data_IF_214482781065
#
_entry.id   IF_214482781065
#
_cell.length_a   1.000
_cell.length_b   1.000
_cell.length_c   1.000
_cell.angle_alpha   90.00
_cell.angle_beta   90.00
_cell.angle_gamma   90.00
#
_symmetry.space_group_name_H-M   'P 1'
#
loop_
_entity.id
_entity.type
_entity.pdbx_description
1 polymer ?
#
# COMPACT_ATOMS: atom_id res chain seq x y z
N UNK A 1 6.62 13.86 4.71
CA UNK A 1 5.16 13.03 4.87
C UNK A 1 5.38 11.81 5.52
N UNK A 2 4.46 10.94 5.71
CA UNK A 2 4.63 9.54 6.01
C UNK A 2 3.98 8.89 5.44
N UNK A 3 4.24 7.36 4.64
CA UNK A 3 3.38 6.54 4.25
C UNK A 3 3.62 5.03 4.07
N UNK A 4 2.21 4.40 4.59
CA UNK A 4 3.07 2.76 3.87
C UNK A 4 2.47 2.81 2.63
N UNK A 5 3.19 2.06 1.86
CA UNK A 5 3.03 1.81 0.50
C UNK A 5 2.50 0.57 0.20
N UNK A 6 1.74 0.64 -0.21
CA UNK A 6 0.98 -1.03 -1.14
C UNK A 6 1.61 -0.92 -2.60
N UNK A 7 2.04 -2.59 -2.52
CA UNK A 7 2.79 -3.19 -3.73
C UNK A 7 2.03 -2.54 -5.09
N UNK A 8 0.50 -2.46 -5.15
CA UNK A 8 0.36 -2.25 -6.67
C UNK A 8 0.63 -0.37 -6.84
N UNK A 9 0.97 0.31 -5.74
CA UNK A 9 1.65 1.20 -6.50
C UNK A 9 2.69 1.42 -7.27
N UNK A 10 3.62 0.55 -6.92
CA UNK A 10 5.11 0.31 -7.44
C UNK A 10 4.40 -0.08 -8.78
N UNK A 11 3.76 -1.29 -8.98
CA UNK A 11 3.41 -2.05 -10.21
C UNK A 11 2.89 -1.35 -11.01
N UNK A 12 1.71 -0.57 -10.75
CA UNK A 12 1.37 0.49 -11.61
C UNK A 12 2.09 1.46 -12.10
N UNK A 13 2.88 2.15 -11.14
CA UNK A 13 4.24 2.86 -11.52
C UNK A 13 4.78 2.49 -13.03
N UNK A 14 5.24 1.23 -12.74
CA UNK A 14 5.83 0.53 -13.79
C UNK A 14 4.90 -0.28 -14.79
N UNK A 15 3.99 0.32 -15.35
CA UNK A 15 3.13 -0.43 -16.42
C UNK A 15 2.58 -1.71 -16.20
N UNK A 16 2.41 -2.26 -14.39
CA UNK A 16 2.53 -3.56 -14.48
C UNK A 16 0.96 -4.39 -14.00
N UNK A 17 -0.20 -3.35 -14.21
CA UNK A 17 -1.46 -3.36 -14.13
C UNK A 17 -2.14 -3.42 -15.05
N UNK A 18 -2.70 -4.16 -16.07
CA UNK A 18 -3.61 -4.10 -17.22
C UNK A 18 -5.36 -2.91 -16.83
N UNK A 19 -5.39 -2.50 -17.78
CA UNK A 19 -6.90 -1.71 -17.68
C UNK A 19 -6.66 -0.44 -16.92
N UNK A 20 -5.39 0.41 -16.29
CA UNK A 20 -5.16 1.40 -15.69
C UNK A 20 -4.92 2.83 -16.41
N UNK A 21 -5.68 3.77 -16.21
CA UNK A 21 -5.66 5.13 -16.67
C UNK A 21 -4.25 5.49 -16.40
N UNK A 22 -3.75 6.26 -17.79
CA UNK A 22 -2.60 7.27 -17.69
C UNK A 22 -2.38 7.88 -16.39
N UNK A 23 -3.73 8.56 -16.15
CA UNK A 23 -3.41 9.86 -14.96
C UNK A 23 -3.28 8.61 -14.02
N UNK A 24 -3.71 7.66 -13.35
CA UNK A 24 -3.24 6.86 -12.52
C UNK A 24 -1.53 6.35 -12.37
N UNK A 25 -1.35 6.00 -13.74
CA UNK A 25 -0.11 5.56 -13.24
C UNK A 25 1.13 7.03 -13.32
N UNK A 26 0.68 8.13 -13.65
CA UNK A 26 1.61 9.40 -13.78
C UNK A 26 1.33 9.83 -12.27
N UNK A 27 -0.12 9.54 -11.49
CA UNK A 27 -0.09 9.83 -10.25
C UNK A 27 0.71 9.02 -9.45
N UNK A 28 1.18 7.33 -9.68
CA UNK A 28 1.68 6.68 -8.52
C UNK A 28 3.33 6.94 -8.74
N UNK A 29 3.40 7.60 -10.10
CA UNK A 29 5.30 7.89 -10.33
C UNK A 29 5.41 8.87 -9.70
N UNK A 30 4.71 9.92 -9.86
CA UNK A 30 4.80 11.41 -9.26
C UNK A 30 4.92 11.21 -7.69
N UNK A 31 3.95 10.25 -6.83
CA UNK A 31 3.73 10.10 -5.66
C UNK A 31 5.11 9.12 -5.17
N UNK A 32 5.85 8.18 -5.52
CA UNK A 32 7.03 7.97 -5.25
C UNK A 32 8.28 8.53 -5.61
N UNK A 33 8.11 9.56 -7.04
CA UNK A 33 9.18 10.27 -6.79
C UNK A 33 8.98 11.51 -5.48
N UNK A 34 7.89 11.50 -4.95
CA UNK A 34 8.07 12.94 -3.77
C UNK A 34 8.39 11.93 -2.84
N UNK A 35 8.01 10.47 -2.22
CA UNK A 35 8.42 10.05 -1.29
C UNK A 35 9.67 10.21 -1.40
N UNK A 36 10.41 9.91 -2.25
CA UNK A 36 12.09 9.97 -2.49
C UNK A 36 12.67 11.16 -2.30
N UNK A 37 12.00 11.89 -2.23
CA UNK A 37 12.53 13.51 -2.24
C UNK A 37 12.53 14.11 -0.74
N UNK A 38 11.13 14.20 -0.39
CA UNK A 38 10.63 14.81 0.97
C UNK A 38 9.68 13.79 1.99
N UNK A 39 9.78 12.45 2.01
CA UNK A 39 8.71 11.85 2.51
C UNK A 39 9.87 10.56 3.47
N UNK A 40 9.02 9.95 4.12
CA UNK A 40 8.99 8.75 5.16
C UNK A 40 8.75 7.82 4.73
N UNK A 41 9.11 6.49 3.78
CA UNK A 41 8.43 5.03 3.80
C UNK A 41 8.21 4.37 4.70
N UNK A 42 7.50 4.27 5.50
CA UNK A 42 7.20 3.18 6.61
C UNK A 42 6.73 1.86 6.18
N UNK A 43 8.09 0.32 6.50
CA UNK A 43 8.11 -0.76 6.53
C UNK A 43 7.66 -1.19 7.59
N UNK A 44 7.45 -2.77 7.44
CA UNK A 44 7.84 -3.89 8.57
C UNK A 44 9.51 -3.88 8.53
N UNK A 45 9.97 -4.53 10.07
CA UNK A 45 11.09 -4.91 11.01
C UNK A 45 11.23 -6.07 9.81
N UNK A 46 10.82 -6.67 9.74
CA UNK A 46 11.22 -8.07 9.26
C UNK A 46 11.00 -8.38 7.93
N UNK A 47 11.22 -7.66 7.51
CA UNK A 47 11.33 -7.69 5.79
C UNK A 47 10.18 -8.20 4.85
N UNK A 48 8.65 -8.37 5.30
CA UNK A 48 7.48 -8.74 5.06
C UNK A 48 7.21 -7.80 3.60
N UNK A 49 7.39 -6.53 3.90
CA UNK A 49 6.88 -5.66 2.55
C UNK A 49 7.88 -5.77 1.77
N UNK A 50 8.98 -5.91 1.98
CA UNK A 50 10.49 -5.49 1.13
C UNK A 50 10.09 -6.74 0.45
N UNK A 51 10.39 -7.61 1.07
CA UNK A 51 10.07 -9.20 0.35
C UNK A 51 8.62 -9.21 -0.67
N UNK A 52 7.63 -8.37 -0.60
CA UNK A 52 6.46 -8.98 -1.33
C UNK A 52 7.28 -7.62 -2.93
N UNK A 53 7.85 -6.82 -2.48
CA UNK A 53 8.22 -5.81 -3.44
C UNK A 53 9.12 -6.44 -4.44
N UNK A 54 10.22 -7.24 -3.68
CA UNK A 54 10.93 -7.94 -4.82
C UNK A 54 10.75 -9.25 -5.57
N UNK A 55 9.31 -9.42 -5.34
CA UNK A 55 9.08 -10.59 -5.31
C UNK A 55 8.06 -10.22 -6.50
N UNK A 56 7.47 -9.52 -6.99
CA UNK A 56 6.44 -8.84 -7.37
C UNK A 56 6.97 -7.78 -8.65
N UNK A 57 7.94 -6.87 -8.50
CA UNK A 57 8.82 -5.88 -9.08
C UNK A 57 10.30 -6.93 -9.89
N UNK A 58 11.10 -5.97 -10.32
CA UNK A 58 12.64 -6.29 -10.99
C UNK A 58 13.05 -5.76 -10.53
N UNK A 59 14.75 -5.48 -10.12
CA UNK A 59 15.73 -4.98 -9.80
C UNK A 59 16.80 -4.56 -11.05
N UNK A 60 17.05 -5.55 -11.49
CA UNK A 60 18.17 -6.17 -12.34
C UNK A 60 17.62 -6.62 -13.85
N UNK A 61 17.16 -5.62 -15.05
CA UNK A 61 17.92 -4.11 -14.85
C UNK A 61 16.12 -3.71 -14.46
N UNK A 62 16.27 -2.36 -13.56
CA UNK A 62 14.96 -1.94 -13.55
C UNK A 62 14.42 -1.65 -14.79
N UNK A 63 12.70 -2.30 -14.79
CA UNK A 63 12.27 -1.42 -15.90
C UNK A 63 11.24 -0.15 -15.59
N UNK A 64 11.12 0.24 -14.49
CA UNK A 64 9.95 0.99 -14.50
C UNK A 64 10.49 2.16 -13.19
N UNK A 65 9.40 2.84 -12.93
CA UNK A 65 9.31 3.85 -11.70
C UNK A 65 9.88 3.47 -10.36
N UNK A 66 8.81 2.25 -10.89
CA UNK A 66 8.00 1.12 -9.13
C UNK A 66 9.50 0.92 -8.83
N UNK A 67 10.20 0.02 -9.81
CA UNK A 67 11.46 -0.68 -9.61
C UNK A 67 12.77 0.04 -9.44
N UNK A 68 13.04 1.22 -9.65
CA UNK A 68 13.47 2.55 -9.38
C UNK A 68 13.47 3.03 -7.61
N UNK A 69 12.31 3.06 -7.87
CA UNK A 69 11.43 3.54 -6.13
C UNK A 69 12.18 2.13 -5.42
N UNK A 70 11.91 1.03 -5.59
CA UNK A 70 12.48 -0.28 -4.70
C UNK A 70 14.17 -0.13 -4.89
N UNK A 71 14.41 0.02 -5.29
CA UNK A 71 15.74 -0.35 -5.73
C UNK A 71 16.78 1.08 -4.63
N UNK A 72 16.20 2.19 -4.76
CA UNK A 72 16.21 3.42 -3.72
C UNK A 72 15.98 2.83 -2.09
N UNK A 73 14.42 2.35 -2.27
CA UNK A 73 13.81 1.97 -0.89
C UNK A 73 15.09 0.95 0.01
N UNK A 74 15.56 0.04 -0.65
CA UNK A 74 16.63 -0.96 0.20
C UNK A 74 17.46 -0.51 -0.24
N UNK A 75 18.66 0.87 -0.36
CA UNK A 75 19.47 1.27 -0.21
C UNK A 75 19.19 2.29 1.28
N UNK A 76 18.05 2.74 1.32
CA UNK A 76 17.90 3.53 2.61
C UNK A 76 17.15 2.79 3.56
N UNK A 77 17.04 1.47 3.27
CA UNK A 77 16.18 1.02 4.97
C UNK A 77 16.91 0.90 6.21
N UNK A 78 18.02 1.16 6.35
CA UNK A 78 18.77 1.85 7.42
C UNK A 78 18.79 3.24 8.05
N UNK A 79 18.36 4.42 6.75
CA UNK A 79 18.16 5.84 6.84
C UNK A 79 17.00 6.22 7.59
N UNK A 80 16.91 6.93 8.67
CA UNK A 80 15.69 6.96 9.32
C UNK A 80 15.28 8.41 8.92
N UNK A 81 15.99 9.42 7.96
CA UNK A 81 15.63 10.50 7.52
C UNK A 81 14.59 9.95 6.46
N UNK A 82 14.38 8.72 5.47
CA UNK A 82 13.95 8.09 4.34
C UNK A 82 12.88 6.95 4.83
N UNK A 83 13.16 6.23 5.81
CA UNK A 83 12.51 5.03 5.98
C UNK A 83 12.63 5.18 7.55
N UNK A 84 11.05 4.65 7.88
CA UNK A 84 10.88 3.75 9.68
C UNK A 84 10.66 2.87 9.65
N UNK A 85 11.14 1.68 10.34
CA UNK A 85 10.87 0.42 10.77
C UNK A 85 9.65 0.68 12.06
N UNK A 86 8.69 -0.47 11.68
CA UNK A 86 7.71 -0.74 12.66
C UNK A 86 7.75 -2.36 12.90
N UNK A 87 7.71 -2.57 14.23
CA UNK A 87 7.77 -3.69 14.57
C UNK A 87 6.14 -4.04 14.50
N UNK A 88 6.13 -5.22 13.84
CA UNK A 88 4.92 -6.27 14.01
C UNK A 88 5.19 -7.99 13.90
N UNK A 89 3.89 -8.36 14.85
CA UNK A 89 4.59 -9.57 15.26
C UNK A 89 3.38 -10.41 14.43
N UNK A 90 3.77 -11.18 13.95
CA UNK A 90 3.32 -12.70 12.87
C UNK A 90 2.48 -13.46 13.41
N UNK A 91 1.46 -14.12 14.02
CA UNK A 91 0.86 -14.62 15.29
C UNK A 91 0.13 -16.28 14.16
N UNK A 92 0.14 -15.91 12.89
CA UNK A 92 0.04 -16.77 12.02
C UNK A 92 0.35 -17.02 10.72
N UNK A 93 0.18 -17.32 9.35
CA UNK A 93 0.53 -16.68 8.63
C UNK A 93 -0.62 -15.55 7.97
N UNK A 94 0.49 -14.16 7.45
CA UNK A 94 -0.32 -13.47 7.33
C UNK A 94 -1.73 -12.88 8.60
N UNK A 95 -1.06 -12.90 9.57
CA UNK A 95 -2.20 -12.72 10.63
C UNK A 95 -1.42 -11.63 11.68
N UNK A 96 -1.59 -10.39 12.06
CA UNK A 96 -0.76 -9.77 12.91
C UNK A 96 -1.32 -9.47 13.97
N UNK A 97 -0.53 -9.54 15.23
CA UNK A 97 -1.04 -9.18 16.33
C UNK A 97 -1.55 -7.58 16.52
N UNK A 98 -0.39 -6.43 15.73
CA UNK A 98 -1.07 -5.44 15.79
C UNK A 98 -2.09 -4.82 14.35
N UNK A 99 -2.78 -6.12 13.52
CA UNK A 99 -3.76 -5.85 12.94
C UNK A 99 -5.52 -4.91 13.39
N UNK A 100 -5.88 -4.21 13.13
CA UNK A 100 -6.37 -3.44 13.87
C UNK A 100 -7.66 -3.75 14.42
N UNK A 101 -8.39 -5.10 13.70
CA UNK A 101 -9.81 -5.52 13.98
C UNK A 101 -9.82 -7.09 13.79
N UNK A 102 -9.98 -7.73 14.79
CA UNK A 102 -10.20 -9.14 14.63
C UNK A 102 -11.32 -9.56 13.17
N UNK A 103 -12.37 -8.71 13.52
CA UNK A 103 -13.97 -8.93 12.83
C UNK A 103 -13.71 -8.53 10.83
N UNK A 104 -12.82 -7.80 10.82
CA UNK A 104 -12.04 -7.33 9.39
C UNK A 104 -11.28 -7.97 9.30
N UNK A 105 -10.35 -8.43 9.52
CA UNK A 105 -9.31 -9.63 9.28
C UNK A 105 -9.64 -10.47 8.89
N UNK A 106 -10.73 -11.34 8.88
CA UNK A 106 -11.54 -12.74 8.36
C UNK A 106 -11.65 -11.93 6.83
N UNK A 107 -12.07 -10.92 6.56
CA UNK A 107 -12.39 -10.68 5.39
C UNK A 107 -11.40 -9.88 4.18
N UNK A 108 -10.54 -9.54 4.89
CA UNK A 108 -9.03 -8.45 4.06
C UNK A 108 -8.54 -9.53 4.09
N UNK A 109 -8.07 -9.28 2.38
CA UNK A 109 -6.97 -10.52 1.82
C UNK A 109 -5.90 -10.15 2.62
N UNK A 110 -5.76 -11.87 2.76
CA UNK A 110 -4.61 -12.07 3.47
C UNK A 110 -2.89 -11.67 3.92
N UNK A 111 -2.51 -11.20 1.89
CA UNK A 111 -1.14 -10.86 2.15
C UNK A 111 -0.98 -9.35 2.29
N UNK A 112 -2.48 -8.35 2.45
CA UNK A 112 -2.60 -6.97 2.85
C UNK A 112 -2.34 -6.95 4.23
N UNK A 113 -3.23 -7.64 5.13
CA UNK A 113 -3.11 -7.64 6.23
C UNK A 113 -1.78 -6.58 7.20
N UNK A 114 -0.39 -7.01 6.31
CA UNK A 114 0.72 -6.62 6.41
C UNK A 114 0.93 -4.87 7.06
N UNK A 115 0.18 -4.13 5.58
CA UNK A 115 0.39 -3.00 5.37
C UNK A 115 -0.08 -2.27 6.70
N UNK A 116 -1.72 -3.01 6.73
CA UNK A 116 -2.72 -2.43 7.53
C UNK A 116 -2.39 -2.38 9.33
N UNK A 117 -1.81 -3.40 9.28
CA UNK A 117 -0.61 -3.48 10.74
C UNK A 117 0.42 -3.06 10.76
N UNK A 118 1.16 -2.36 9.44
CA UNK A 118 2.30 -1.66 9.82
C UNK A 118 1.86 0.21 10.26
N UNK A 119 0.83 0.56 9.35
CA UNK A 119 0.11 1.74 10.09
C UNK A 119 -0.55 1.55 11.13
N UNK A 120 -1.15 0.63 11.49
CA UNK A 120 -1.87 0.58 13.63
C UNK A 120 -0.68 0.85 13.84
N UNK A 121 0.39 0.27 13.91
CA UNK A 121 1.39 -0.19 15.08
C UNK A 121 2.08 0.98 14.68
N UNK A 122 2.32 2.12 14.01
CA UNK A 122 3.10 3.05 13.75
C UNK A 122 2.58 4.02 14.99
N UNK A 123 3.02 5.21 15.97
CA UNK A 123 3.01 6.18 16.60
C UNK A 123 1.72 6.59 15.54
N UNK A 124 2.54 8.03 14.77
CA UNK A 124 1.48 8.68 13.66
C UNK A 124 0.38 8.11 13.03
N UNK A 125 0.77 6.91 12.88
CA UNK A 125 -0.90 6.27 11.95
C UNK A 125 -0.66 6.92 10.34
N UNK A 126 0.28 6.33 9.75
CA UNK A 126 0.50 7.11 8.58
C UNK A 126 -0.17 6.61 7.51
N UNK A 127 -0.68 7.31 6.54
CA UNK A 127 -2.16 6.87 5.77
C UNK A 127 -1.02 5.21 4.94
N UNK A 128 -1.69 4.44 4.10
CA UNK A 128 -1.66 3.83 3.81
C UNK A 128 -2.09 4.55 2.08
N UNK A 129 -1.40 4.41 1.35
CA UNK A 129 -1.05 4.58 -0.19
C UNK A 129 -1.44 3.24 -0.89
N UNK A 130 -2.71 3.48 -1.37
CA UNK A 130 -3.35 2.04 -2.61
C UNK A 130 -3.50 2.98 -3.64
N UNK A 131 -3.46 2.57 -4.80
CA UNK A 131 -3.68 2.83 -6.54
C UNK A 131 -4.59 2.46 -6.64
N UNK A 132 -5.06 1.40 -6.98
CA UNK A 132 -6.13 1.15 -7.80
C UNK A 132 -6.92 -0.51 -7.69
N UNK A 133 -6.16 -1.32 -6.27
CA UNK A 133 -7.15 -2.51 -6.28
C UNK A 133 -8.04 -1.83 -5.25
N UNK A 134 -9.29 -2.47 -5.75
CA UNK A 134 -11.01 -1.89 -5.66
C UNK A 134 -10.92 -2.29 -4.41
N UNK A 135 -10.30 -3.85 -3.57
CA UNK A 135 -11.60 -4.46 -2.82
C UNK A 135 -11.45 -4.01 -1.08
N UNK A 136 -9.96 -2.76 -1.17
CA UNK A 136 -9.43 -1.49 -0.15
C UNK A 136 -11.16 -0.72 -0.01
N UNK A 137 -11.85 -0.36 -1.20
CA UNK A 137 -13.18 0.13 -0.86
C UNK A 137 -13.65 -0.37 -0.18
N UNK A 138 -14.02 -1.29 -0.06
CA UNK A 138 -14.85 -2.12 1.53
C UNK A 138 -14.47 -2.28 2.45
N UNK A 139 -13.06 -1.89 2.78
CA UNK A 139 -12.34 -1.85 4.09
C UNK A 139 -12.09 -0.96 4.76
N UNK A 140 -11.71 0.45 4.04
CA UNK A 140 -11.29 1.78 4.22
C UNK A 140 -12.03 2.39 5.78
N UNK A 141 -13.10 1.91 5.34
CA UNK A 141 -14.05 2.53 6.18
C UNK A 141 -14.04 2.03 8.03
N UNK A 142 -13.98 0.81 7.53
CA UNK A 142 -13.18 0.44 9.28
C UNK A 142 -12.22 0.27 9.80
N UNK A 143 -11.11 0.22 8.72
CA UNK A 143 -10.06 0.94 8.59
C UNK A 143 -10.06 2.32 9.74
N UNK A 144 -10.79 3.37 9.09
CA UNK A 144 -10.37 4.77 9.32
C UNK A 144 -10.92 4.39 10.95
N UNK A 145 -12.76 3.91 11.40
CA UNK A 145 -12.75 3.42 12.48
C UNK A 145 -11.61 3.11 14.22
N UNK A 146 -10.50 2.51 13.64
CA UNK A 146 -9.32 1.99 14.20
C UNK A 146 -8.13 2.85 14.11
N UNK A 147 -8.14 4.43 13.24
CA UNK A 147 -7.13 5.41 13.06
C UNK A 147 -6.06 4.87 11.80
N UNK A 148 -6.55 3.77 11.20
CA UNK A 148 -5.90 3.89 9.65
C UNK A 148 -6.44 4.33 8.77
N UNK A 149 -5.39 5.06 8.23
CA UNK A 149 -6.33 6.10 6.75
C UNK A 149 -5.91 5.03 5.79
N UNK A 150 -6.37 5.07 4.40
CA UNK A 150 -6.37 5.17 3.81
C UNK A 150 -6.07 6.23 2.19
N UNK A 151 -5.31 6.04 1.27
CA UNK A 151 -5.27 7.24 0.34
C UNK A 151 -5.68 6.34 -0.82
N UNK A 152 -6.74 6.61 -1.67
CA UNK A 152 -6.82 6.30 -2.89
C UNK A 152 -5.93 6.89 -3.95
N UNK A 153 -4.90 6.82 -4.50
CA UNK A 153 -4.29 7.70 -5.68
C UNK A 153 -4.77 7.35 -6.68
N UNK A 154 -5.53 6.23 -6.99
CA UNK A 154 -6.54 6.29 -8.50
C UNK A 154 -7.45 5.75 -8.17
N UNK A 155 -8.39 6.88 -7.61
CA UNK A 155 -9.85 6.48 -6.86
C UNK A 155 -10.95 5.94 -8.28
N UNK A 156 -10.83 6.75 -9.39
CA UNK A 156 -11.20 6.71 -10.44
C UNK A 156 -11.40 5.28 -11.35
N UNK A 157 -10.14 4.87 -11.14
CA UNK A 157 -9.79 3.68 -11.27
C UNK A 157 -10.22 2.46 -10.59
N UNK A 158 -9.74 2.64 -9.08
CA UNK A 158 -10.24 1.73 -8.21
C UNK A 158 -11.79 1.49 -8.25
N UNK A 159 -12.81 2.77 -8.31
CA UNK A 159 -14.23 2.62 -8.70
C UNK A 159 -14.61 2.23 -9.42
N UNK A 160 -14.17 2.14 -10.77
CA UNK A 160 -14.18 1.57 -11.91
C UNK A 160 -13.90 0.33 -11.79
N UNK A 161 -13.26 -0.56 -11.23
CA UNK A 161 -12.74 -1.65 -11.00
C UNK A 161 -13.50 -2.94 -10.13
N UNK A 162 -13.99 -1.48 -9.24
CA UNK A 162 -14.94 -2.10 -8.51
C UNK A 162 -16.56 -2.31 -9.00
N UNK A 163 -17.04 -1.79 -9.66
CA UNK A 163 -18.50 -1.73 -10.33
C UNK A 163 -18.15 -2.58 -10.80
N UNK A 164 -17.05 -3.12 -12.47
CA UNK A 164 -16.98 -4.27 -13.00
C UNK A 164 -17.13 -5.55 -11.76
N UNK A 165 -16.17 -5.78 -10.80
CA UNK A 165 -15.79 -7.06 -9.84
C UNK A 165 -16.76 -7.52 -8.81
N UNK A 166 -18.01 -5.87 -8.82
CA UNK A 166 -19.01 -6.49 -8.12
C UNK A 166 -20.01 -5.50 -8.20
N UNK A 167 -20.95 -6.23 -9.35
CA UNK A 167 -22.00 -5.32 -9.96
C UNK A 167 -23.33 -5.55 -9.46
N UNK A 168 -23.34 -6.54 -8.61
CA UNK A 168 -24.88 -6.46 -7.21
C UNK A 168 -24.11 -5.45 -6.28
N UNK A 169 -22.86 -4.64 -6.23
CA UNK A 169 -22.80 -4.27 -5.17
C UNK A 169 -22.51 -2.91 -4.88
N UNK A 170 -22.96 -2.10 -4.39
CA UNK A 170 -23.73 -0.28 -4.18
C UNK A 170 -21.51 0.24 -4.29
N UNK A 171 -21.43 1.01 -4.68
CA UNK A 171 -19.78 1.71 -4.46
C UNK A 171 -19.88 1.67 -3.62
N UNK A 172 -18.91 1.26 -2.25
CA UNK A 172 -18.61 2.40 -1.10
C UNK A 172 -18.52 3.80 -1.45
N UNK A 173 -18.55 4.87 -0.89
CA UNK A 173 -17.84 6.14 -0.47
C UNK A 173 -16.24 5.99 -0.54
N UNK A 174 -16.01 7.06 -1.05
CA UNK A 174 -14.62 7.21 -1.05
C UNK A 174 -14.14 7.62 0.57
N UNK A 175 -12.96 8.34 0.89
CA UNK A 175 -12.12 8.64 2.13
C UNK A 175 -12.98 10.38 2.10
N UNK A 176 -12.89 10.85 3.05
CA UNK A 176 -13.14 12.11 3.09
C UNK A 176 -11.17 13.00 3.20
#
# INVERSE_FOLDING_TARGET
MKAVIDTNVLLIANHQHDDVSEDCVIECVQRLHNMKSTGITVIDDSYRILGEYLHKTSLSPPKGPGDVFLKWLLRNAGNPYHVEQVQITEIAHDCFAEFPDPALEQVFDAPDRKFAAVAHAHLDKPPIWQAADCKWLDWWSALQEKGVRVEFLCSDDACGFYRSKFPSKPLPPLPD
#
